data_IF_204956532906
#
_entry.id   IF_204956532906
#
_cell.length_a   1.000
_cell.length_b   1.000
_cell.length_c   1.000
_cell.angle_alpha   90.00
_cell.angle_beta   90.00
_cell.angle_gamma   90.00
#
_symmetry.space_group_name_H-M   'P 1'
#
loop_
_entity.id
_entity.type
_entity.pdbx_description
1 polymer ?
#
# COMPACT_ATOMS: atom_id res chain seq x y z
N UNK A 1 4.16 35.08 19.83
CA UNK A 1 3.01 34.98 18.99
C UNK A 1 2.81 32.91 18.46
N UNK A 2 2.05 32.17 19.49
CA UNK A 2 2.01 31.18 20.03
C UNK A 2 0.81 30.71 18.56
N UNK A 3 0.64 30.38 17.87
CA UNK A 3 -0.71 29.69 17.21
C UNK A 3 -0.65 28.28 17.81
N UNK A 4 -1.95 28.20 18.33
CA UNK A 4 -2.62 27.26 18.43
C UNK A 4 -3.59 26.41 17.56
N UNK A 5 -2.98 25.29 17.50
CA UNK A 5 -3.14 24.22 16.39
C UNK A 5 -4.21 23.39 16.90
N UNK A 6 -5.49 23.41 16.69
CA UNK A 6 -6.80 22.61 16.97
C UNK A 6 -6.66 21.07 16.89
N UNK A 7 -7.19 20.47 17.61
CA UNK A 7 -7.19 18.86 17.22
C UNK A 7 -8.17 18.28 16.20
N UNK A 8 -7.33 18.84 15.14
CA UNK A 8 -8.13 18.18 13.56
C UNK A 8 -7.32 18.19 12.37
N UNK A 9 -6.14 18.94 12.23
CA UNK A 9 -5.10 19.04 11.26
C UNK A 9 -4.24 18.18 11.23
N UNK A 10 -4.89 16.58 11.02
CA UNK A 10 -3.65 15.72 11.36
C UNK A 10 -4.08 14.36 10.39
N UNK A 11 -4.43 15.12 8.43
CA UNK A 11 -4.02 14.63 7.81
C UNK A 11 -2.83 15.18 6.65
N UNK A 12 -1.84 15.43 6.78
CA UNK A 12 -1.09 15.62 6.44
C UNK A 12 -1.57 15.77 4.67
N UNK A 13 -2.58 15.87 4.26
CA UNK A 13 -2.25 16.40 2.40
C UNK A 13 -0.84 16.62 2.25
N UNK A 14 -0.61 16.13 1.58
CA UNK A 14 0.72 15.97 0.89
C UNK A 14 1.21 17.44 0.70
N UNK A 15 2.02 18.12 1.68
CA UNK A 15 2.68 19.39 1.48
C UNK A 15 2.85 19.98 0.01
N UNK A 16 2.24 21.12 -0.26
CA UNK A 16 2.27 21.85 -1.34
C UNK A 16 3.71 22.25 -2.01
N UNK A 17 3.77 22.44 -2.91
CA UNK A 17 5.50 22.59 -3.57
C UNK A 17 6.60 21.66 -2.92
N UNK A 18 6.50 20.60 -2.31
CA UNK A 18 7.48 19.49 -1.37
C UNK A 18 7.81 18.12 -2.55
N UNK A 19 8.82 18.44 -3.23
CA UNK A 19 8.90 17.09 -3.90
C UNK A 19 9.34 16.13 -3.04
N UNK A 20 8.56 14.71 -3.01
CA UNK A 20 8.70 12.94 -1.92
C UNK A 20 10.40 12.94 -2.34
N UNK A 21 11.13 12.68 -1.39
CA UNK A 21 12.03 11.67 -1.62
C UNK A 21 11.39 9.99 -2.24
N UNK A 22 11.73 10.24 -3.73
CA UNK A 22 10.68 9.18 -4.59
C UNK A 22 10.72 7.32 -3.80
N UNK A 23 11.65 7.24 -3.37
CA UNK A 23 12.68 5.79 -3.78
C UNK A 23 12.90 5.64 -2.08
N UNK A 24 12.26 6.18 -1.14
CA UNK A 24 12.58 6.04 0.06
C UNK A 24 10.91 5.40 0.99
N UNK A 25 10.49 4.70 1.41
CA UNK A 25 9.19 4.17 1.71
C UNK A 25 9.18 4.91 3.18
N UNK A 26 8.80 6.01 3.52
CA UNK A 26 8.41 6.02 4.77
C UNK A 26 7.29 6.09 5.73
N UNK A 27 6.29 5.43 4.67
CA UNK A 27 4.77 5.62 5.14
C UNK A 27 4.68 4.63 6.51
N UNK A 28 5.41 4.15 6.74
CA UNK A 28 5.28 2.56 8.08
C UNK A 28 6.42 3.32 8.62
N UNK A 29 6.89 4.50 8.74
CA UNK A 29 8.15 4.82 9.98
C UNK A 29 7.16 5.40 11.39
N UNK A 30 7.66 5.12 12.52
CA UNK A 30 7.14 5.79 13.58
C UNK A 30 7.63 7.26 13.24
N UNK A 31 7.05 7.95 14.49
CA UNK A 31 7.64 9.25 14.33
C UNK A 31 8.76 9.67 15.13
N UNK A 32 9.57 8.62 16.30
CA UNK A 32 10.82 8.24 16.59
C UNK A 32 11.96 8.00 15.39
N UNK A 33 11.18 7.03 14.68
CA UNK A 33 12.39 6.68 13.18
C UNK A 33 12.42 7.98 12.51
N UNK A 34 11.69 8.38 11.88
CA UNK A 34 11.43 9.88 11.37
C UNK A 34 12.45 10.69 12.53
N UNK A 35 12.54 11.18 13.78
CA UNK A 35 13.18 11.63 14.40
C UNK A 35 14.69 11.78 14.50
N UNK A 36 14.94 10.14 14.53
CA UNK A 36 16.44 9.87 14.76
C UNK A 36 16.94 10.07 12.68
N UNK A 37 16.02 10.21 11.97
CA UNK A 37 16.96 10.53 10.79
C UNK A 37 17.97 11.56 10.45
N UNK A 38 17.53 12.73 11.07
CA UNK A 38 18.65 14.27 11.62
C UNK A 38 20.00 13.57 12.46
N UNK A 39 20.23 12.67 13.35
CA UNK A 39 20.85 12.19 14.15
C UNK A 39 22.02 11.30 12.93
N UNK A 40 21.10 10.60 12.52
CA UNK A 40 21.57 9.51 11.06
C UNK A 40 22.56 10.31 10.30
N UNK A 41 21.75 11.42 9.91
CA UNK A 41 22.27 12.51 8.83
C UNK A 41 23.84 13.02 9.25
N UNK A 42 23.48 13.31 10.49
CA UNK A 42 25.10 13.91 11.15
C UNK A 42 25.87 13.18 11.51
N UNK A 43 25.39 12.01 11.80
CA UNK A 43 26.74 10.80 11.88
C UNK A 43 27.42 10.59 10.45
N UNK A 44 26.36 10.06 9.45
CA UNK A 44 27.03 10.21 8.35
C UNK A 44 28.12 11.34 7.55
N UNK A 45 27.55 12.31 7.71
CA UNK A 45 28.30 13.38 7.28
C UNK A 45 29.74 13.28 8.71
N UNK A 46 30.01 13.52 9.48
CA UNK A 46 30.99 12.98 10.12
C UNK A 46 31.92 11.85 9.87
N UNK A 47 30.88 10.81 9.21
CA UNK A 47 31.74 9.57 9.11
C UNK A 47 32.74 9.75 7.48
N UNK A 48 32.18 11.12 6.99
CA UNK A 48 32.43 11.30 5.61
C UNK A 48 32.25 10.11 4.78
N UNK A 49 30.97 9.51 5.02
CA UNK A 49 29.65 8.51 4.29
C UNK A 49 29.56 9.24 3.54
N UNK A 50 28.57 10.84 3.56
CA UNK A 50 27.99 11.53 2.61
C UNK A 50 28.69 12.69 2.14
N UNK A 51 28.33 12.93 0.96
CA UNK A 51 29.06 14.44 0.71
C UNK A 51 29.13 15.78 1.83
N UNK A 52 30.21 16.56 1.63
CA UNK A 52 30.13 17.34 2.51
C UNK A 52 28.84 18.33 1.90
N UNK A 53 28.77 19.13 2.82
CA UNK A 53 27.65 20.04 2.29
C UNK A 53 28.54 21.44 1.26
N UNK A 54 27.92 21.45 0.18
CA UNK A 54 28.82 22.14 -0.96
C UNK A 54 29.42 23.44 -0.33
N UNK A 55 30.56 23.63 -0.86
CA UNK A 55 31.31 24.90 -0.56
C UNK A 55 30.59 26.08 0.09
N UNK A 56 31.20 26.18 1.63
CA UNK A 56 31.11 27.81 2.05
C UNK A 56 30.82 28.60 0.99
N UNK A 57 29.94 29.78 1.11
CA UNK A 57 30.28 30.67 0.30
C UNK A 57 31.49 31.60 0.22
N UNK A 58 32.76 31.80 -0.86
CA UNK A 58 33.85 32.52 -0.37
C UNK A 58 33.36 33.74 0.09
N UNK A 59 34.61 33.82 0.81
CA UNK A 59 34.62 35.28 1.90
C UNK A 59 34.19 36.44 0.32
N UNK A 60 33.48 37.49 0.51
CA UNK A 60 32.97 38.31 0.07
C UNK A 60 31.83 38.22 -0.33
N UNK A 61 31.03 37.27 -0.32
CA UNK A 61 29.49 37.24 -1.00
C UNK A 61 28.77 38.52 -1.29
N UNK A 62 28.84 39.01 0.27
CA UNK A 62 28.04 40.60 0.04
C UNK A 62 28.55 41.46 -0.81
N UNK A 63 29.78 41.55 -1.44
CA UNK A 63 30.60 42.42 -2.08
C UNK A 63 31.04 42.41 -3.79
N UNK A 64 30.86 40.80 -3.77
CA UNK A 64 31.91 40.39 -5.65
C UNK A 64 30.68 39.78 -5.97
N UNK A 65 29.61 39.02 -5.59
CA UNK A 65 28.77 38.40 -6.44
C UNK A 65 27.64 39.11 -7.25
N UNK A 66 27.67 38.30 -8.06
CA UNK A 66 26.77 39.13 -9.35
C UNK A 66 25.47 38.09 -9.00
N UNK A 67 23.93 38.99 -9.63
CA UNK A 67 22.66 38.02 -8.85
C UNK A 67 22.69 36.42 -9.79
N UNK A 68 23.55 36.52 -10.61
CA UNK A 68 23.27 34.95 -11.26
C UNK A 68 24.55 34.30 -10.63
N UNK A 69 25.77 34.55 -9.91
CA UNK A 69 26.68 33.25 -9.28
C UNK A 69 26.14 33.35 -7.97
N UNK A 70 25.07 34.16 -7.33
CA UNK A 70 23.96 34.03 -6.19
C UNK A 70 23.22 32.74 -6.61
N UNK A 71 22.67 32.55 -7.23
CA UNK A 71 21.55 32.14 -8.28
C UNK A 71 22.19 30.80 -8.41
N UNK A 72 23.26 30.63 -9.08
CA UNK A 72 23.63 29.01 -9.33
C UNK A 72 24.42 28.36 -8.44
N UNK A 73 24.91 29.24 -7.05
CA UNK A 73 25.30 29.13 -5.93
C UNK A 73 24.20 28.12 -4.72
N UNK A 74 23.03 28.87 -5.18
CA UNK A 74 22.25 28.29 -4.41
C UNK A 74 21.35 27.18 -5.08
N UNK A 75 21.00 26.95 -5.92
CA UNK A 75 20.68 26.82 -7.20
C UNK A 75 21.55 24.97 -6.52
N UNK A 76 23.14 24.72 -6.29
CA UNK A 76 23.90 23.92 -5.87
C UNK A 76 23.87 23.43 -4.72
N UNK A 77 23.82 24.82 -4.01
CA UNK A 77 23.74 24.12 -2.64
C UNK A 77 22.36 23.34 -2.29
N UNK A 78 21.20 23.25 -3.07
CA UNK A 78 19.84 23.16 -2.65
C UNK A 78 19.60 21.88 -3.34
N UNK A 79 20.83 21.35 -4.39
CA UNK A 79 20.80 20.07 -4.64
C UNK A 79 21.76 19.62 -4.49
N UNK A 80 23.08 19.49 -3.54
CA UNK A 80 23.67 19.23 -2.58
C UNK A 80 23.33 18.75 -1.71
N UNK A 81 21.84 19.75 -0.90
CA UNK A 81 21.42 19.29 0.06
C UNK A 81 20.15 18.04 0.00
N UNK A 82 19.62 18.26 -0.85
CA UNK A 82 18.72 17.18 -1.75
C UNK A 82 19.58 15.75 -1.68
N UNK A 83 20.77 15.73 -2.64
CA UNK A 83 21.69 14.65 -2.18
C UNK A 83 22.06 13.99 -1.15
N UNK A 84 22.74 14.41 0.09
CA UNK A 84 22.71 14.64 1.14
C UNK A 84 21.65 13.63 2.01
N UNK A 85 20.39 14.45 1.59
CA UNK A 85 19.05 14.09 2.52
C UNK A 85 18.84 12.51 1.72
N UNK A 86 18.85 12.54 0.26
CA UNK A 86 18.44 11.58 -0.30
C UNK A 86 19.15 9.74 -0.08
N UNK A 87 20.88 10.41 0.33
CA UNK A 87 21.89 8.93 0.39
C UNK A 87 21.56 8.87 1.35
N UNK A 88 21.36 9.52 2.83
CA UNK A 88 20.67 9.07 4.15
C UNK A 88 20.00 8.71 4.06
N UNK A 89 18.81 8.90 3.84
CA UNK A 89 17.83 8.31 3.83
C UNK A 89 17.89 6.81 2.76
N UNK A 90 18.14 7.00 1.79
CA UNK A 90 18.32 5.63 1.33
C UNK A 90 19.46 4.76 2.26
N UNK A 91 20.69 4.80 2.80
CA UNK A 91 21.28 4.06 3.52
C UNK A 91 20.35 4.04 4.91
N UNK A 92 19.78 4.18 5.42
CA UNK A 92 19.04 4.36 6.97
C UNK A 92 17.72 3.38 6.26
N UNK A 93 16.80 3.53 5.41
CA UNK A 93 16.10 3.12 5.38
C UNK A 93 16.01 1.86 3.82
N UNK A 94 16.64 2.12 3.16
CA UNK A 94 17.12 1.35 2.14
C UNK A 94 16.21 2.11 1.14
N UNK A 95 16.75 1.78 -0.37
CA UNK A 95 16.16 2.01 -1.60
C UNK A 95 15.08 1.25 -2.06
N UNK A 96 13.77 1.29 -1.89
CA UNK A 96 13.05 0.05 -2.52
C UNK A 96 13.37 0.54 -4.03
N UNK A 97 14.26 -0.48 -4.57
CA UNK A 97 14.80 -0.74 -6.36
C UNK A 97 13.28 -0.70 -6.71
N UNK A 98 12.90 0.01 -7.41
CA UNK A 98 11.96 0.29 -8.31
C UNK A 98 11.41 -1.05 -9.13
N UNK A 99 12.57 -1.91 -9.90
CA UNK A 99 12.70 -2.77 -10.56
C UNK A 99 12.70 -3.31 -10.07
N UNK A 100 12.51 -4.28 -8.39
CA UNK A 100 12.82 -5.33 -7.68
C UNK A 100 11.10 -5.23 -7.37
N UNK A 101 10.40 -4.32 -7.27
CA UNK A 101 9.07 -3.76 -7.02
C UNK A 101 7.97 -4.01 -8.06
N UNK A 102 8.62 -3.66 -9.45
CA UNK A 102 7.86 -3.83 -10.79
C UNK A 102 8.07 -5.33 -10.61
N UNK A 103 9.08 -5.91 -10.87
CA UNK A 103 9.35 -7.46 -10.70
C UNK A 103 8.56 -8.04 -10.01
N UNK A 104 7.91 -7.93 -8.53
CA UNK A 104 7.31 -8.40 -7.15
C UNK A 104 5.85 -8.14 -8.39
N UNK A 105 5.36 -7.02 -8.55
CA UNK A 105 4.28 -6.85 -9.00
C UNK A 105 3.67 -8.18 -10.39
N UNK A 106 4.77 -8.10 -11.13
CA UNK A 106 4.87 -8.56 -12.39
C UNK A 106 4.49 -9.66 -12.29
N UNK A 107 4.69 -10.46 -11.28
CA UNK A 107 5.12 -11.98 -10.64
C UNK A 107 3.61 -12.18 -10.14
N UNK A 108 3.18 -11.12 -9.07
CA UNK A 108 1.94 -11.80 -8.36
C UNK A 108 0.94 -11.17 -9.19
N UNK A 109 0.87 -10.52 -10.50
CA UNK A 109 0.00 -10.30 -11.90
C UNK A 109 -0.24 -11.72 -12.34
N UNK A 110 0.89 -11.92 -12.86
CA UNK A 110 1.11 -13.81 -13.17
C UNK A 110 0.23 -14.84 -12.69
N UNK A 111 0.96 -14.84 -10.93
CA UNK A 111 0.03 -15.70 -10.42
C UNK A 111 -1.18 -15.81 -9.98
N UNK A 112 -1.70 -14.67 -10.50
CA UNK A 112 -3.48 -14.32 -10.15
C UNK A 112 -3.90 -14.74 -11.50
N UNK A 113 -3.45 -14.26 -12.16
CA UNK A 113 -3.90 -14.95 -13.88
C UNK A 113 -3.83 -16.56 -14.24
N UNK A 114 -2.68 -17.17 -13.77
CA UNK A 114 -2.93 -18.33 -13.34
C UNK A 114 -3.76 -18.69 -12.37
N UNK A 115 -3.80 -18.72 -11.40
CA UNK A 115 -4.63 -19.45 -10.52
C UNK A 115 -5.93 -19.21 -11.16
N UNK A 116 -6.78 -17.35 -11.72
CA UNK A 116 -7.87 -17.51 -12.40
C UNK A 116 -7.86 -18.42 -13.47
N UNK A 117 -7.16 -18.31 -14.36
CA UNK A 117 -7.73 -19.92 -15.52
C UNK A 117 -7.94 -21.15 -15.12
N UNK A 118 -6.77 -21.53 -14.26
CA UNK A 118 -6.97 -22.75 -13.60
C UNK A 118 -8.62 -22.86 -12.94
N UNK A 119 -9.27 -21.85 -12.05
CA UNK A 119 -10.04 -22.38 -11.70
C UNK A 119 -11.30 -22.18 -12.48
N UNK A 120 -11.04 -21.48 -13.77
CA UNK A 120 -12.50 -21.24 -14.73
C UNK A 120 -11.70 -22.27 -15.55
N UNK A 121 -10.84 -23.10 -15.88
CA UNK A 121 -10.66 -24.00 -16.46
C UNK A 121 -11.42 -25.68 -15.89
N UNK A 122 -11.24 -25.52 -14.28
CA UNK A 122 -12.13 -26.92 -13.44
C UNK A 122 -13.39 -26.56 -13.90
N UNK A 123 -14.68 -25.28 -13.49
CA UNK A 123 -15.34 -24.92 -13.93
C UNK A 123 -16.06 -25.34 -15.45
N UNK A 124 -15.06 -24.86 -16.37
CA UNK A 124 -15.67 -25.69 -17.63
C UNK A 124 -15.55 -27.14 -17.94
N UNK A 125 -14.48 -27.83 -17.18
CA UNK A 125 -14.48 -29.24 -17.29
C UNK A 125 -15.68 -29.70 -16.27
N UNK A 126 -16.36 -29.01 -15.46
CA UNK A 126 -17.71 -29.66 -14.69
C UNK A 126 -18.47 -29.49 -15.54
N UNK A 127 -18.65 -28.43 -16.50
CA UNK A 127 -19.93 -28.19 -17.19
C UNK A 127 -20.02 -28.86 -18.27
N UNK A 128 -18.59 -29.37 -19.23
CA UNK A 128 -18.62 -30.09 -20.41
C UNK A 128 -19.02 -31.58 -19.80
N UNK A 129 -18.63 -32.24 -19.08
CA UNK A 129 -18.82 -33.52 -18.77
C UNK A 129 -18.14 -33.94 -16.90
N UNK A 130 -19.52 -34.53 -16.76
CA UNK A 130 -19.35 -34.93 -15.18
C UNK A 130 -18.25 -35.45 -14.87
N UNK A 131 -17.15 -35.30 -14.15
CA UNK A 131 -15.86 -35.88 -13.78
C UNK A 131 -16.11 -36.69 -12.43
N UNK A 132 -15.65 -37.89 -12.00
CA UNK A 132 -15.50 -38.59 -10.61
C UNK A 132 -15.44 -37.57 -10.32
N UNK A 133 -15.82 -37.53 -8.39
CA UNK A 133 -15.73 -36.52 -7.24
C UNK A 133 -14.10 -36.47 -7.07
N UNK A 134 -13.41 -37.86 -7.27
CA UNK A 134 -11.91 -37.85 -7.04
C UNK A 134 -11.05 -36.96 -7.98
N UNK A 135 -11.61 -37.03 -9.29
CA UNK A 135 -10.88 -36.55 -10.35
C UNK A 135 -10.71 -34.84 -10.12
N UNK A 136 -12.13 -33.94 -9.54
CA UNK A 136 -12.37 -32.62 -8.98
C UNK A 136 -11.29 -32.35 -8.40
N UNK A 137 -11.18 -33.17 -7.31
CA UNK A 137 -10.39 -33.30 -5.60
C UNK A 137 -8.73 -32.76 -6.25
N UNK A 138 -8.47 -34.01 -7.41
CA UNK A 138 -7.26 -34.27 -7.67
C UNK A 138 -6.97 -32.46 -8.49
N UNK A 139 -7.90 -31.99 -9.38
CA UNK A 139 -7.67 -31.05 -10.13
C UNK A 139 -7.80 -29.89 -9.25
N UNK A 140 -8.77 -29.71 -8.29
CA UNK A 140 -8.46 -28.74 -7.23
C UNK A 140 -7.02 -28.55 -6.33
N UNK A 141 -6.72 -29.59 -6.48
CA UNK A 141 -5.63 -29.55 -5.37
C UNK A 141 -4.29 -28.96 -6.24
N UNK A 142 -3.98 -29.28 -7.90
CA UNK A 142 -3.40 -28.44 -8.91
C UNK A 142 -3.52 -27.17 -8.68
N UNK A 143 -4.91 -26.36 -8.63
CA UNK A 143 -5.32 -24.50 -9.01
C UNK A 143 -3.65 -24.12 -7.76
N UNK A 144 -3.09 -23.35 -8.21
CA UNK A 144 -1.78 -22.25 -7.77
C UNK A 144 -2.06 -21.00 -7.47
N UNK A 145 -2.54 -21.45 -6.06
CA UNK A 145 -3.03 -20.08 -5.22
C UNK A 145 -1.95 -18.97 -4.89
N UNK A 146 -1.80 -17.57 -4.63
CA UNK A 146 -1.49 -17.43 -4.53
C UNK A 146 -0.69 -17.14 -2.88
N UNK A 147 0.53 -16.67 -2.49
CA UNK A 147 0.93 -16.39 -1.62
C UNK A 147 -0.29 -16.23 -0.48
N UNK A 148 -0.49 -14.88 -0.73
CA UNK A 148 -1.34 -14.26 0.38
C UNK A 148 -2.84 -14.87 0.78
N UNK A 149 -3.35 -15.84 0.12
CA UNK A 149 -4.36 -16.63 -0.32
C UNK A 149 -4.43 -17.98 0.87
N UNK A 150 -2.81 -18.78 0.46
CA UNK A 150 -2.46 -20.09 1.18
C UNK A 150 -2.39 -19.34 2.91
N UNK A 151 -1.82 -18.46 2.89
CA UNK A 151 -1.40 -17.83 4.13
C UNK A 151 -1.66 -16.75 4.85
N UNK A 152 -3.21 -16.08 4.62
CA UNK A 152 -4.16 -15.08 5.20
C UNK A 152 -3.39 -14.34 6.66
N UNK A 153 -2.53 -14.97 7.50
CA UNK A 153 -1.75 -14.31 8.52
C UNK A 153 -0.61 -13.79 8.54
N UNK A 154 -0.40 -13.57 6.88
CA UNK A 154 0.96 -12.94 6.82
C UNK A 154 0.52 -11.71 6.19
N UNK A 155 -1.02 -11.34 5.95
CA UNK A 155 -1.95 -10.11 5.59
C UNK A 155 -1.82 -9.37 6.97
N UNK A 156 -1.50 -8.08 7.19
CA UNK A 156 -1.33 -7.19 7.91
C UNK A 156 -3.36 -7.38 8.58
N UNK A 157 -3.26 -7.00 9.79
CA UNK A 157 -4.66 -7.15 9.98
C UNK A 157 -5.60 -6.44 9.74
N UNK A 158 -5.51 -4.80 9.35
CA UNK A 158 -5.61 -3.95 8.71
C UNK A 158 -5.73 -4.25 7.04
N UNK A 159 -5.27 -5.06 6.69
CA UNK A 159 -5.02 -5.26 5.16
C UNK A 159 -6.84 -5.99 4.15
N UNK A 160 -6.90 -5.14 3.54
CA UNK A 160 -8.99 -4.72 2.89
C UNK A 160 -8.84 -6.35 2.65
N UNK A 161 -8.27 -7.20 1.68
CA UNK A 161 -8.13 -8.01 1.30
C UNK A 161 -7.89 -9.31 2.26
N UNK A 162 -7.68 -9.35 3.17
CA UNK A 162 -7.37 -10.37 4.50
C UNK A 162 -8.81 -11.17 5.21
N UNK A 163 -9.63 -10.49 5.17
CA UNK A 163 -10.56 -11.37 5.83
C UNK A 163 -11.73 -12.06 4.42
N UNK A 164 -11.78 -11.23 3.32
CA UNK A 164 -11.75 -12.54 1.95
C UNK A 164 -11.06 -13.49 1.36
N UNK A 165 -9.20 -13.17 1.81
CA UNK A 165 -8.38 -14.75 1.85
C UNK A 165 -8.88 -15.37 2.66
N UNK A 166 -9.00 -15.19 4.14
CA UNK A 166 -9.65 -16.03 4.76
C UNK A 166 -11.01 -16.88 4.58
N UNK A 167 -11.64 -15.81 4.37
CA UNK A 167 -12.85 -17.28 3.65
C UNK A 167 -13.18 -17.72 2.23
N UNK A 168 -11.62 -17.50 1.30
CA UNK A 168 -11.54 -18.85 0.50
C UNK A 168 -10.60 -19.71 0.99
N UNK A 169 -10.05 -19.50 2.14
CA UNK A 169 -9.18 -20.81 2.98
C UNK A 169 -10.34 -21.54 3.51
N UNK A 170 -11.39 -20.63 4.18
CA UNK A 170 -12.25 -21.69 4.98
C UNK A 170 -13.52 -22.63 3.71
N UNK A 171 -14.04 -21.58 2.44
CA UNK A 171 -14.28 -22.61 1.65
C UNK A 171 -13.45 -23.37 1.01
N UNK A 172 -11.99 -23.28 1.07
CA UNK A 172 -11.38 -24.70 0.75
C UNK A 172 -11.72 -25.70 2.04
N UNK A 173 -11.51 -25.79 2.71
CA UNK A 173 -11.79 -26.98 3.59
C UNK A 173 -13.22 -27.45 3.41
N UNK A 174 -14.03 -26.17 2.98
CA UNK A 174 -15.48 -27.74 2.64
C UNK A 174 -15.37 -27.78 1.24
N UNK A 175 -14.47 -28.30 1.15
CA UNK A 175 -14.17 -29.52 -0.54
C UNK A 175 -15.25 -30.22 -0.28
N UNK A 176 -15.96 -30.59 -1.36
CA UNK A 176 -17.16 -31.58 -0.94
C UNK A 176 -15.73 -33.29 -1.47
N UNK A 177 -16.35 -34.49 -0.36
CA UNK A 177 -15.65 -35.61 -0.48
C UNK A 177 -16.39 -36.42 -1.29
N UNK A 178 -17.67 -36.47 -1.70
CA UNK A 178 -18.33 -37.08 -2.56
C UNK A 178 -17.62 -37.33 -4.14
N UNK A 179 -18.17 -38.85 -4.25
CA UNK A 179 -17.62 -39.70 -5.50
C UNK A 179 -18.12 -39.21 -6.46
N UNK A 180 -19.33 -38.54 -6.53
CA UNK A 180 -20.31 -38.89 -7.66
C UNK A 180 -20.32 -36.90 -7.79
N UNK A 181 -20.08 -36.28 -8.95
CA UNK A 181 -20.63 -35.43 -9.72
C UNK A 181 -22.02 -34.70 -9.02
N UNK A 182 -22.34 -34.71 -7.82
CA UNK A 182 -23.50 -34.11 -7.38
C UNK A 182 -23.45 -32.06 -7.21
N UNK A 183 -24.22 -31.65 -7.28
CA UNK A 183 -25.23 -30.60 -6.96
C UNK A 183 -23.83 -29.87 -6.03
N UNK A 184 -23.94 -30.81 -4.74
CA UNK A 184 -22.43 -30.42 -4.23
C UNK A 184 -20.60 -29.23 -4.95
N UNK A 185 -20.88 -30.22 -6.40
CA UNK A 185 -19.20 -29.92 -6.88
C UNK A 185 -19.59 -28.97 -7.53
N UNK A 186 -21.02 -28.51 -7.77
CA UNK A 186 -21.48 -27.24 -8.83
C UNK A 186 -21.08 -26.27 -8.02
N UNK A 187 -21.95 -26.48 -6.97
CA UNK A 187 -22.39 -25.13 -5.61
C UNK A 187 -21.12 -24.91 -5.03
N UNK A 188 -20.08 -25.60 -5.06
CA UNK A 188 -18.60 -25.61 -4.18
C UNK A 188 -17.95 -24.90 -5.23
N UNK A 189 -17.85 -25.37 -6.92
CA UNK A 189 -16.55 -24.39 -7.74
C UNK A 189 -17.43 -22.90 -8.09
N UNK A 190 -18.83 -22.79 -8.01
CA UNK A 190 -19.73 -21.52 -8.06
C UNK A 190 -19.03 -20.58 -7.09
N UNK A 191 -19.59 -21.34 -6.39
CA UNK A 191 -18.94 -20.22 -4.54
C UNK A 191 -17.63 -19.81 -4.36
N UNK A 192 -17.11 -20.73 -4.77
CA UNK A 192 -15.75 -20.59 -4.54
C UNK A 192 -15.18 -19.75 -6.51
N UNK A 193 -15.65 -19.53 -7.25
CA UNK A 193 -15.15 -18.70 -8.67
C UNK A 193 -16.07 -16.94 -7.86
N UNK A 194 -17.28 -17.06 -7.69
CA UNK A 194 -17.69 -15.83 -6.94
C UNK A 194 -16.61 -15.22 -6.11
N UNK A 195 -16.20 -15.35 -4.94
CA UNK A 195 -15.41 -15.37 -3.54
C UNK A 195 -14.24 -14.75 -4.63
N UNK A 196 -13.46 -15.53 -5.18
CA UNK A 196 -12.19 -15.23 -5.95
C UNK A 196 -11.96 -14.21 -6.94
N UNK A 197 -13.42 -14.39 -7.29
CA UNK A 197 -13.70 -12.81 -8.09
C UNK A 197 -13.82 -11.44 -7.64
N UNK A 198 -14.45 -11.87 -6.60
CA UNK A 198 -14.81 -10.44 -5.90
C UNK A 198 -13.75 -9.89 -4.94
N UNK A 199 -12.70 -11.34 -4.18
CA UNK A 199 -11.50 -10.63 -4.36
C UNK A 199 -10.00 -10.09 -5.04
N UNK A 200 -10.31 -10.39 -6.03
CA UNK A 200 -10.10 -9.88 -7.35
C UNK A 200 -9.96 -8.63 -8.13
N UNK A 201 -11.89 -8.24 -7.65
CA UNK A 201 -12.07 -7.50 -8.23
C UNK A 201 -11.23 -5.82 -7.16
N UNK A 202 -11.47 -6.40 -5.71
CA UNK A 202 -11.45 -5.46 -4.35
C UNK A 202 -9.90 -5.11 -4.71
N UNK A 203 -9.32 -6.21 -5.39
CA UNK A 203 -7.48 -5.80 -5.03
C UNK A 203 -7.27 -5.44 -6.00
N UNK A 204 -7.99 -5.32 -7.33
CA UNK A 204 -7.69 -3.99 -8.89
C UNK A 204 -7.98 -3.15 -8.44
N UNK A 205 -9.26 -2.40 -7.54
CA UNK A 205 -9.62 -1.45 -6.98
C UNK A 205 -9.38 -0.74 -6.02
N UNK A 206 -8.30 -1.22 -5.18
CA UNK A 206 -7.87 -1.01 -4.33
C UNK A 206 -7.42 0.11 -4.15
N UNK A 207 -7.21 1.35 -4.77
CA UNK A 207 -6.93 2.84 -4.86
C UNK A 207 -8.13 3.45 -4.70
N UNK A 208 -9.33 3.00 -5.97
CA UNK A 208 -10.52 3.48 -5.64
C UNK A 208 -11.86 3.02 -5.02
N UNK A 209 -11.26 2.23 -4.45
CA UNK A 209 -12.24 1.16 -3.53
C UNK A 209 -11.82 1.93 -1.99
N UNK A 210 -10.49 2.34 -1.28
CA UNK A 210 -9.66 2.74 -0.45
C UNK A 210 -10.37 4.70 -0.28
N UNK A 211 -10.33 4.98 -1.51
CA UNK A 211 -10.73 6.41 -1.83
C UNK A 211 -12.23 6.61 -1.66
N UNK A 212 -13.01 5.36 -2.00
CA UNK A 212 -14.63 5.75 -1.91
C UNK A 212 -15.65 5.27 -1.15
N UNK A 213 -14.81 3.84 0.23
CA UNK A 213 -14.99 3.88 1.18
C UNK A 213 -14.55 5.43 2.36
N UNK A 214 -13.24 5.36 2.16
CA UNK A 214 -13.18 6.84 2.93
C UNK A 214 -14.18 7.49 2.95
N UNK A 215 -14.79 8.05 1.45
CA UNK A 215 -15.42 9.11 1.36
C UNK A 215 -16.60 8.80 1.81
N UNK A 216 -17.41 7.77 1.55
CA UNK A 216 -18.47 7.23 2.42
C UNK A 216 -18.68 7.35 3.62
N UNK A 217 -17.38 6.36 4.81
CA UNK A 217 -17.23 6.99 6.17
C UNK A 217 -17.49 8.63 6.36
N UNK A 218 -16.71 9.20 5.65
CA UNK A 218 -16.75 10.72 5.82
C UNK A 218 -18.09 11.42 5.17
N UNK A 219 -18.99 10.48 4.38
CA UNK A 219 -20.12 11.31 4.46
C UNK A 219 -21.12 10.80 5.66
N UNK A 220 -21.00 9.26 5.53
CA UNK A 220 -21.33 8.87 6.94
C UNK A 220 -21.27 9.78 8.27
N UNK A 221 -20.29 10.14 8.58
CA UNK A 221 -19.65 10.95 9.67
C UNK A 221 -20.75 12.01 9.37
N UNK A 222 -20.50 12.82 8.34
CA UNK A 222 -20.97 14.66 7.88
C UNK A 222 -23.25 14.32 8.21
N UNK A 223 -23.39 13.13 8.12
CA UNK A 223 -24.47 12.97 8.25
C UNK A 223 -24.98 12.27 9.39
N UNK A 224 -24.35 12.00 10.24
CA UNK A 224 -24.56 11.17 11.60
C UNK A 224 -24.30 12.28 12.62
N UNK A 225 -23.26 13.22 12.35
CA UNK A 225 -22.94 14.32 13.21
C UNK A 225 -24.11 15.27 13.17
N UNK A 226 -24.91 15.38 12.09
CA UNK A 226 -26.22 16.26 12.09
C UNK A 226 -27.21 16.02 13.03
N UNK A 227 -27.32 15.02 12.99
CA UNK A 227 -28.51 14.02 13.96
C UNK A 227 -27.94 14.53 15.63
N UNK A 228 -27.00 14.39 15.82
CA UNK A 228 -26.11 15.40 17.40
C UNK A 228 -26.71 16.84 17.42
N UNK A 229 -26.57 17.33 16.37
CA UNK A 229 -26.87 19.01 16.25
C UNK A 229 -27.97 19.57 16.52
N UNK A 230 -29.13 19.34 15.90
CA UNK A 230 -30.61 19.30 16.41
C UNK A 230 -30.69 19.21 17.58
N UNK A 231 -30.42 18.52 19.06
CA UNK A 231 -30.90 18.28 19.98
C UNK A 231 -30.00 19.29 20.73
N UNK A 232 -29.22 19.97 20.20
CA UNK A 232 -28.77 21.05 21.65
C UNK A 232 -28.50 22.24 21.21
N UNK A 233 -29.56 23.30 20.36
CA UNK A 233 -29.69 24.16 20.38
C UNK A 233 -31.30 24.96 21.24
N UNK A 234 -31.34 24.63 22.14
CA UNK A 234 -32.16 24.62 22.92
C UNK A 234 -32.00 25.15 24.26
N UNK A 235 -30.58 25.43 25.04
CA UNK A 235 -30.42 25.87 26.08
C UNK A 235 -29.10 26.87 26.48
N UNK A 236 -29.69 27.95 26.51
CA UNK A 236 -29.16 29.13 26.54
C UNK A 236 -28.38 30.01 25.19
N UNK A 237 -28.52 30.63 24.88
CA UNK A 237 -28.90 32.26 24.97
C UNK A 237 -30.42 32.72 24.48
#
# INVERSE_FOLDING_TARGET
>A
MALDLCPGDHTPTRLTGVKPIRVVNTRNLAKADIASFGVHTSQLLSEGKLPQLTPAPPPNADTAWSPQEIGDWLDGAIRNLYDILYNSAKLKWGETSQTRKALNRAVAIQRTNRCTAQLRQLLRLHEAAPRTGTEYNRLAHLVEWPKWIRDPNLLPPTCWHRADAIAIGEWWTTMPTTQHPTPDWDHWLRQGLARWTKVCRKRRDWRTTSLRLTRMQQRTAWFNVRETIEDAFWVFI
#
